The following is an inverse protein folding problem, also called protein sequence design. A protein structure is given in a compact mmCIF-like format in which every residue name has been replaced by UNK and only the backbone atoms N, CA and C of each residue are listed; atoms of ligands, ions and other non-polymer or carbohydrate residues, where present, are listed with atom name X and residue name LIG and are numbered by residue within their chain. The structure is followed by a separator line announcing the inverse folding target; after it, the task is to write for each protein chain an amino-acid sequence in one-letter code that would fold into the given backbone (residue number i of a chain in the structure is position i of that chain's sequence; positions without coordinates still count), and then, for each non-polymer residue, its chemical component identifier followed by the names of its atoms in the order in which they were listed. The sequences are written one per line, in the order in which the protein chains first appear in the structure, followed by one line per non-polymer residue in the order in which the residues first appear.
data_IF_922596989377
#
_entry.id   IF_922596989377
#
_cell.length_a   1.000
_cell.length_b   1.000
_cell.length_c   1.000
_cell.angle_alpha   90.00
_cell.angle_beta   90.00
_cell.angle_gamma   90.00
#
_symmetry.space_group_name_H-M   'P 1'
#
loop_
_entity.id
_entity.type
_entity.pdbx_description
1 polymer ?
#
# COMPACT_ATOMS: atom_id res chain seq x y z
N UNK A 1 -13.43 66.93 -20.38
CA UNK A 1 -12.01 66.76 -18.95
C UNK A 1 -12.18 65.45 -18.69
N UNK A 2 -11.08 65.12 -18.71
CA UNK A 2 -10.01 63.64 -17.90
C UNK A 2 -10.44 64.00 -16.90
N UNK A 3 -10.83 62.85 -15.85
CA UNK A 3 -10.43 62.74 -14.47
C UNK A 3 -9.68 61.62 -14.03
N UNK A 4 -8.45 62.06 -14.05
CA UNK A 4 -7.24 61.00 -13.61
C UNK A 4 -7.39 60.26 -12.37
N UNK A 5 -6.96 59.02 -11.99
CA UNK A 5 -7.23 58.33 -11.62
C UNK A 5 -6.23 58.10 -10.78
N UNK A 6 -5.28 59.13 -10.12
CA UNK A 6 -4.11 59.06 -9.25
C UNK A 6 -4.82 59.87 -7.72
N UNK A 7 -5.17 59.09 -6.89
CA UNK A 7 -5.51 59.43 -5.54
C UNK A 7 -6.31 58.74 -5.15
N UNK A 8 -5.81 57.23 -4.65
CA UNK A 8 -6.41 56.29 -3.69
C UNK A 8 -5.12 56.17 -2.94
N UNK A 9 -4.93 56.47 -2.21
CA UNK A 9 -3.94 56.47 -0.58
C UNK A 9 -4.34 55.30 -0.16
N UNK A 10 -3.58 54.14 -0.31
CA UNK A 10 -3.65 52.79 1.02
C UNK A 10 -4.03 52.87 2.00
N UNK A 11 -5.61 52.88 2.28
CA UNK A 11 -5.41 53.00 3.74
C UNK A 11 -4.30 51.65 4.57
N UNK A 12 -3.81 51.87 5.13
CA UNK A 12 -3.25 51.09 6.28
C UNK A 12 -3.77 49.69 7.12
N UNK A 13 -3.44 48.73 6.01
CA UNK A 13 -4.44 48.04 7.35
C UNK A 13 -3.94 47.90 8.23
N UNK A 14 -5.15 47.69 9.40
CA UNK A 14 -4.76 47.44 10.74
C UNK A 14 -4.17 46.54 11.24
N UNK A 15 -2.97 46.41 12.17
CA UNK A 15 -1.81 45.54 12.44
C UNK A 15 -2.67 44.88 13.53
N UNK A 16 -2.64 43.21 13.39
CA UNK A 16 -2.43 42.28 14.36
C UNK A 16 -3.71 42.28 14.92
N UNK A 17 -5.08 41.62 14.71
CA UNK A 17 -5.29 40.42 15.14
C UNK A 17 -5.06 38.87 14.85
N UNK A 18 -3.83 38.82 15.52
CA UNK A 18 -4.09 36.97 15.70
C UNK A 18 -5.18 36.29 16.45
N UNK A 19 -6.11 35.78 15.06
CA UNK A 19 -6.87 35.20 15.33
C UNK A 19 -6.61 33.87 15.77
N UNK A 20 -6.82 34.07 17.28
CA UNK A 20 -6.11 32.86 18.14
C UNK A 20 -7.25 31.76 17.36
N UNK A 21 -6.60 30.55 16.99
CA UNK A 21 -7.41 29.22 16.14
C UNK A 21 -7.43 28.59 17.56
N UNK A 22 -9.01 28.92 17.14
CA UNK A 22 -9.72 27.82 18.67
C UNK A 22 -8.90 26.42 18.27
N UNK A 23 -8.19 25.86 19.24
CA UNK A 23 -7.55 24.63 19.35
C UNK A 23 -9.08 23.37 19.35
N UNK A 24 -9.35 23.04 18.17
CA UNK A 24 -10.52 22.16 17.73
C UNK A 24 -9.95 21.03 18.95
N UNK A 25 -11.15 20.70 19.78
CA UNK A 25 -10.76 20.09 20.71
C UNK A 25 -11.27 19.00 20.13
N UNK A 26 -10.53 17.42 19.39
CA UNK A 26 -10.96 16.33 18.99
C UNK A 26 -10.76 15.60 19.82
N UNK A 27 -9.97 15.22 20.98
CA UNK A 27 -9.96 13.87 22.16
C UNK A 27 -10.47 14.00 23.11
N UNK A 28 -11.83 14.91 23.52
CA UNK A 28 -12.46 14.94 24.70
C UNK A 28 -11.78 15.57 25.70
N UNK A 29 -10.86 16.83 25.61
CA UNK A 29 -10.15 17.21 25.74
C UNK A 29 -8.59 17.17 26.57
N UNK A 30 -8.36 16.05 25.80
CA UNK A 30 -6.59 14.93 25.96
C UNK A 30 -6.17 15.64 24.59
N UNK A 31 -4.87 16.35 25.60
CA UNK A 31 -3.71 16.50 24.45
C UNK A 31 -3.14 15.33 23.84
N UNK A 32 -2.58 15.94 22.62
CA UNK A 32 -1.98 14.80 21.42
C UNK A 32 -1.17 13.87 22.01
N UNK A 33 -0.12 14.55 23.08
CA UNK A 33 0.86 14.19 23.87
C UNK A 33 0.04 13.08 24.77
N UNK A 34 -0.80 12.92 25.51
CA UNK A 34 -1.36 11.98 26.10
C UNK A 34 -1.93 11.25 25.40
N UNK A 35 -2.78 11.33 24.54
CA UNK A 35 -3.17 10.28 23.53
C UNK A 35 -1.84 9.30 22.77
N UNK A 36 -0.77 9.89 22.55
CA UNK A 36 0.46 9.12 22.11
C UNK A 36 0.90 8.05 22.93
N UNK A 37 0.51 8.10 24.12
CA UNK A 37 1.02 7.01 25.08
C UNK A 37 0.06 6.21 25.06
N UNK A 38 -1.63 6.40 24.56
CA UNK A 38 -2.29 4.88 24.32
C UNK A 38 -2.18 3.97 23.45
N UNK A 39 -2.13 2.92 23.57
CA UNK A 39 -1.87 1.60 22.66
C UNK A 39 -3.49 0.38 22.95
N UNK A 40 -2.82 0.30 21.21
CA UNK A 40 -4.52 -0.89 21.22
C UNK A 40 -4.04 -2.07 21.46
N UNK A 41 -4.74 -2.94 22.25
CA UNK A 41 -4.98 -3.97 22.57
C UNK A 41 -5.14 -5.20 21.07
N UNK A 42 -4.44 -6.20 20.66
CA UNK A 42 -4.71 -6.78 20.16
C UNK A 42 -5.87 -7.35 20.32
N UNK A 43 -6.79 -7.90 19.00
CA UNK A 43 -7.75 -8.75 18.96
C UNK A 43 -7.51 -9.75 17.97
N UNK A 44 -6.89 -11.05 18.54
CA UNK A 44 -6.42 -12.28 18.11
C UNK A 44 -7.07 -13.41 18.94
N UNK A 45 -7.20 -14.74 17.92
CA UNK A 45 -7.32 -16.21 18.75
C UNK A 45 -6.93 -17.20 17.90
N UNK A 46 -7.15 -18.10 18.56
CA UNK A 46 -6.63 -19.26 17.68
C UNK A 46 -8.21 -19.61 16.50
N UNK A 47 -7.44 -20.30 15.09
CA UNK A 47 -8.82 -20.60 14.48
C UNK A 47 -9.23 -19.34 13.45
N UNK A 48 -8.47 -18.48 13.66
CA UNK A 48 -8.75 -17.13 12.82
C UNK A 48 -9.09 -17.39 11.18
N UNK A 49 -10.08 -16.98 10.75
CA UNK A 49 -9.29 -17.14 9.16
C UNK A 49 -8.82 -16.03 8.07
N UNK A 50 -9.35 -14.70 8.72
CA UNK A 50 -8.20 -13.63 8.90
C UNK A 50 -7.92 -12.91 9.71
N UNK A 51 -6.65 -12.45 9.87
CA UNK A 51 -6.14 -11.36 10.78
C UNK A 51 -5.56 -10.11 9.59
N UNK A 52 -6.22 -9.11 10.21
CA UNK A 52 -5.53 -7.74 9.08
C UNK A 52 -4.24 -7.09 10.54
N UNK A 53 -3.37 -6.79 9.98
CA UNK A 53 -2.09 -6.35 10.06
C UNK A 53 -2.22 -4.96 9.45
N UNK A 54 -2.23 -4.07 10.58
CA UNK A 54 -2.14 -2.52 10.49
C UNK A 54 -0.90 -2.00 10.57
N UNK A 55 -0.36 -0.47 10.14
CA UNK A 55 0.72 0.10 10.44
C UNK A 55 0.90 0.30 11.62
N UNK A 56 0.02 1.27 12.32
CA UNK A 56 0.27 1.84 13.97
C UNK A 56 -1.12 2.07 14.40
N UNK A 57 -1.26 2.36 15.62
CA UNK A 57 -2.68 3.40 15.37
C UNK A 57 -2.60 4.67 15.29
N UNK A 58 -3.66 5.35 14.74
CA UNK A 58 -4.00 6.74 14.41
C UNK A 58 -4.43 7.31 15.87
N UNK A 59 -3.76 8.65 16.22
CA UNK A 59 -4.04 9.36 17.07
C UNK A 59 -5.71 9.03 17.68
N UNK A 60 -6.66 9.23 16.71
CA UNK A 60 -7.96 8.66 16.95
C UNK A 60 -8.08 7.20 17.57
N UNK A 61 -7.60 6.12 16.57
CA UNK A 61 -7.54 5.17 17.07
C UNK A 61 -6.99 4.70 18.70
N UNK A 62 -5.82 5.59 19.02
CA UNK A 62 -5.38 5.61 20.59
C UNK A 62 -6.08 6.12 21.37
N UNK A 63 -6.64 7.06 20.95
CA UNK A 63 -8.03 8.17 21.70
C UNK A 63 -9.36 6.78 22.07
N UNK A 64 -9.76 6.81 21.36
CA UNK A 64 -10.76 5.54 21.52
C UNK A 64 -10.61 4.03 21.98
N UNK A 65 -9.31 3.94 21.80
CA UNK A 65 -9.13 2.52 21.89
C UNK A 65 -9.29 1.60 20.83
N UNK A 66 -9.94 1.82 19.37
CA UNK A 66 -10.60 1.09 18.70
C UNK A 66 -9.83 0.91 17.35
N UNK A 67 -9.41 0.11 16.53
CA UNK A 67 -9.39 -0.57 15.60
C UNK A 67 -9.74 0.50 14.10
N UNK A 68 -8.91 1.60 13.62
CA UNK A 68 -9.27 2.00 12.19
C UNK A 68 -10.50 3.42 12.49
N UNK A 69 -10.48 3.61 14.21
CA UNK A 69 -11.56 4.62 14.15
C UNK A 69 -11.52 5.88 13.45
N UNK A 70 -10.53 6.21 12.53
CA UNK A 70 -10.49 7.19 12.28
C UNK A 70 -11.55 7.50 11.23
N UNK A 71 -12.31 8.80 11.06
CA UNK A 71 -12.91 9.05 10.24
C UNK A 71 -13.45 8.99 8.16
N UNK A 72 -11.86 8.98 8.69
CA UNK A 72 -11.33 9.24 6.34
C UNK A 72 -11.08 7.53 6.70
N UNK A 73 -11.25 7.23 7.46
CA UNK A 73 -11.07 5.06 7.20
C UNK A 73 -11.85 4.43 6.59
N UNK A 74 -11.10 3.82 5.17
CA UNK A 74 -12.15 2.97 4.41
C UNK A 74 -12.72 1.01 4.71
N UNK A 75 -11.83 0.75 6.32
CA UNK A 75 -11.42 -0.22 6.70
C UNK A 75 -13.19 -0.87 6.85
N UNK A 76 -13.96 -1.04 7.34
CA UNK A 76 -15.18 -1.20 7.99
C UNK A 76 -16.69 -1.26 6.54
N UNK A 77 -16.36 -0.57 6.00
CA UNK A 77 -16.71 -0.24 4.49
C UNK A 77 -16.37 -1.14 3.80
N UNK A 78 -14.89 -1.25 3.24
CA UNK A 78 -14.44 -2.19 2.43
C UNK A 78 -14.68 -4.04 3.09
N UNK A 79 -14.90 -4.05 4.49
CA UNK A 79 -15.13 -5.24 4.79
C UNK A 79 -16.72 -5.43 4.52
N UNK A 80 -17.70 -4.72 4.59
CA UNK A 80 -18.74 -5.05 4.48
C UNK A 80 -19.54 -5.07 2.76
N UNK A 81 -18.59 -3.61 2.01
CA UNK A 81 -19.09 -3.81 1.01
C UNK A 81 -18.15 -5.00 -0.14
N UNK A 82 -17.24 -5.72 0.07
CA UNK A 82 -16.47 -7.00 -0.05
C UNK A 82 -17.71 -8.19 0.19
N UNK A 83 -18.33 -7.90 1.08
CA UNK A 83 -19.20 -9.37 1.69
C UNK A 83 -18.44 -10.65 2.12
N UNK A 84 -16.48 -9.60 2.77
CA UNK A 84 -16.37 -9.99 4.11
C UNK A 84 -16.69 -10.71 5.46
N UNK A 85 -17.82 -9.70 5.46
CA UNK A 85 -19.00 -9.75 6.78
C UNK A 85 -20.22 -9.45 5.99
N UNK A 86 -21.22 -10.08 6.62
CA UNK A 86 -23.00 -10.19 6.24
C UNK A 86 -23.75 -8.62 6.43
N UNK A 87 -23.04 -8.45 7.60
CA UNK A 87 -23.69 -7.13 8.61
C UNK A 87 -22.54 -5.95 8.43
N UNK A 88 -22.95 -4.97 8.46
CA UNK A 88 -21.91 -3.49 8.60
C UNK A 88 -21.92 -3.42 10.07
N UNK A 89 -20.62 -3.06 10.62
CA UNK A 89 -20.02 -3.00 11.73
C UNK A 89 -19.31 -2.02 11.92
N UNK A 90 -19.15 -1.11 13.03
CA UNK A 90 -18.09 0.38 12.89
C UNK A 90 -17.01 -0.10 13.79
N UNK A 91 -16.25 1.10 13.96
CA UNK A 91 -14.99 1.06 14.89
C UNK A 91 -15.14 0.47 16.48
N UNK A 92 -16.42 0.87 16.85
CA UNK A 92 -17.33 0.52 18.24
C UNK A 92 -17.41 -0.22 18.75
N UNK A 93 -17.59 -1.79 17.48
CA UNK A 93 -17.72 -2.69 17.68
C UNK A 93 -16.42 -4.05 16.90
N UNK A 94 -15.70 -3.14 16.91
CA UNK A 94 -14.28 -4.15 16.64
C UNK A 94 -14.34 -5.56 16.89
N UNK A 95 -14.26 -5.42 18.27
CA UNK A 95 -14.64 -6.46 19.29
C UNK A 95 -15.38 -7.91 18.21
N UNK A 96 -16.19 -7.61 17.81
CA UNK A 96 -17.64 -7.87 17.20
C UNK A 96 -16.88 -8.72 15.83
N UNK A 97 -15.76 -8.24 15.17
CA UNK A 97 -15.05 -9.24 13.83
C UNK A 97 -14.36 -11.00 14.14
N UNK A 98 -14.23 -11.28 15.76
CA UNK A 98 -14.20 -12.46 16.20
C UNK A 98 -15.34 -13.30 15.38
N UNK A 99 -16.31 -12.71 15.69
CA UNK A 99 -17.68 -13.47 15.32
C UNK A 99 -18.09 -14.03 13.94
N UNK A 100 -16.71 -13.52 13.18
CA UNK A 100 -16.54 -13.42 11.24
C UNK A 100 -15.10 -13.89 11.39
N UNK A 101 -14.53 -14.59 12.52
CA UNK A 101 -12.84 -15.34 12.30
C UNK A 101 -12.23 -14.31 11.91
N UNK A 102 -12.71 -12.57 11.99
CA UNK A 102 -11.39 -11.73 11.82
C UNK A 102 -10.60 -11.33 12.92
N UNK A 103 -9.35 -11.30 13.09
CA UNK A 103 -8.38 -10.91 13.91
C UNK A 103 -7.84 -9.18 13.66
N UNK A 104 -7.39 -9.03 14.59
CA UNK A 104 -6.38 -6.92 14.41
C UNK A 104 -5.42 -7.03 15.19
N UNK A 105 -4.34 -6.47 14.34
CA UNK A 105 -2.91 -6.17 15.13
C UNK A 105 -2.45 -4.86 14.32
N UNK A 106 -1.57 -4.14 14.88
CA UNK A 106 -0.32 -3.83 14.23
C UNK A 106 0.74 -4.14 14.05
N UNK A 107 1.62 -3.57 13.15
CA UNK A 107 3.03 -4.00 13.55
C UNK A 107 4.09 -2.97 14.38
N UNK A 108 2.72 -1.91 14.59
CA UNK A 108 3.56 -1.09 15.24
C UNK A 108 2.61 -0.42 16.50
N UNK A 109 2.93 -0.54 17.81
CA UNK A 109 2.32 -0.47 18.61
C UNK A 109 1.87 1.28 18.74
N UNK A 110 2.94 1.87 18.78
CA UNK A 110 3.11 3.52 19.28
C UNK A 110 2.08 4.07 17.98
N UNK A 111 0.87 4.64 18.81
CA UNK A 111 0.59 5.89 18.06
C UNK A 111 1.14 7.24 17.74
N UNK A 112 0.66 7.37 16.09
CA UNK A 112 1.30 8.59 15.51
C UNK A 112 -0.05 9.18 14.93
N UNK A 113 0.72 10.45 14.32
CA UNK A 113 -0.76 11.32 13.03
C UNK A 113 -0.31 10.73 11.86
N UNK A 114 1.00 10.14 11.86
CA UNK A 114 1.40 9.75 10.07
C UNK A 114 2.08 8.42 10.36
N UNK A 115 1.56 7.51 9.32
CA UNK A 115 2.86 6.61 9.28
C UNK A 115 4.29 6.95 8.93
N UNK A 116 4.37 7.70 8.31
CA UNK A 116 5.46 8.71 8.13
C UNK A 116 6.24 8.92 9.34
N UNK A 117 5.61 9.10 10.69
CA UNK A 117 6.71 9.47 11.92
C UNK A 117 6.96 8.21 12.48
N UNK A 118 6.71 7.16 11.65
CA UNK A 118 7.73 5.68 11.91
C UNK A 118 8.95 5.52 11.46
N UNK A 119 10.00 5.09 11.92
CA UNK A 119 11.12 4.70 11.60
C UNK A 119 11.23 3.74 10.93
N UNK A 120 11.94 2.65 9.63
CA UNK A 120 11.90 1.59 8.95
C UNK A 120 12.65 0.85 10.33
N UNK A 121 13.37 1.05 11.09
CA UNK A 121 13.79 0.19 12.18
C UNK A 121 12.80 0.02 13.35
N UNK A 122 11.93 0.58 13.55
CA UNK A 122 10.17 0.45 14.75
C UNK A 122 9.82 -0.37 13.72
N UNK A 123 9.55 -0.11 12.60
CA UNK A 123 8.52 -1.11 11.89
C UNK A 123 9.70 -2.94 11.48
N UNK A 124 10.12 -2.30 11.56
CA UNK A 124 11.50 -3.83 11.54
C UNK A 124 11.12 -5.00 12.73
N UNK A 125 11.73 -4.25 14.28
CA UNK A 125 11.26 -4.63 15.52
C UNK A 125 9.33 -5.54 15.44
N UNK A 126 8.69 -4.49 14.59
CA UNK A 126 7.22 -4.83 14.77
C UNK A 126 6.90 -6.33 14.61
N UNK A 127 8.10 -6.13 13.01
CA UNK A 127 7.77 -7.45 12.03
C UNK A 127 8.14 -8.47 12.65
N UNK A 128 9.14 -8.83 13.73
CA UNK A 128 9.65 -9.65 14.00
C UNK A 128 8.16 -9.96 15.18
N UNK A 129 7.72 -8.92 15.83
CA UNK A 129 6.70 -10.03 16.99
C UNK A 129 5.21 -10.43 15.81
N UNK A 130 5.06 -9.84 14.76
CA UNK A 130 4.07 -9.69 13.95
C UNK A 130 4.30 -11.51 13.53
N UNK A 131 5.57 -11.87 13.36
CA UNK A 131 6.00 -12.79 12.98
C UNK A 131 5.73 -13.82 13.81
N UNK A 132 6.31 -13.61 15.14
CA UNK A 132 5.61 -14.99 16.23
C UNK A 132 4.29 -15.10 16.43
N UNK A 133 3.65 -13.72 16.56
CA UNK A 133 2.19 -13.83 16.41
C UNK A 133 1.59 -14.89 15.41
N UNK A 134 2.19 -14.44 14.12
CA UNK A 134 1.36 -15.19 13.24
C UNK A 134 1.63 -17.11 13.11
N UNK A 135 3.13 -17.20 13.57
CA UNK A 135 3.66 -18.82 14.36
C UNK A 135 2.44 -19.21 14.98
N UNK A 136 2.15 -18.24 16.24
CA UNK A 136 1.09 -18.63 17.60
C UNK A 136 -0.16 -18.73 17.15
N UNK A 137 -0.66 -17.85 16.51
CA UNK A 137 -2.55 -17.69 16.18
C UNK A 137 -2.72 -18.39 14.73
N UNK A 138 -1.60 -18.90 13.77
CA UNK A 138 -2.01 -19.54 12.80
C UNK A 138 -3.64 -19.25 11.75
N UNK A 139 -3.41 -17.97 11.36
CA UNK A 139 -4.83 -17.61 10.86
C UNK A 139 -4.56 -18.30 9.21
N UNK A 140 -5.62 -18.47 8.15
CA UNK A 140 -5.53 -19.03 6.94
C UNK A 140 -4.48 -17.59 5.88
N UNK A 141 -5.31 -16.53 6.61
CA UNK A 141 -4.27 -15.41 5.88
C UNK A 141 -4.37 -14.16 6.85
N UNK A 142 -2.70 -13.89 6.73
CA UNK A 142 -2.42 -12.69 7.02
C UNK A 142 -2.21 -11.36 5.97
N UNK A 143 -3.45 -10.43 6.43
CA UNK A 143 -3.32 -9.12 5.59
C UNK A 143 -2.49 -8.03 6.14
N UNK A 144 -1.96 -7.38 5.55
CA UNK A 144 -0.93 -6.21 5.21
C UNK A 144 -1.72 -5.32 4.65
N UNK A 145 -2.30 -4.57 5.84
CA UNK A 145 -2.98 -3.24 5.53
C UNK A 145 -2.31 -2.11 4.87
N UNK A 146 -1.35 -2.12 4.03
CA UNK A 146 -0.02 -1.22 3.68
C UNK A 146 1.06 -1.59 3.08
N UNK A 147 1.34 -1.40 2.09
CA UNK A 147 2.63 -1.80 1.52
C UNK A 147 3.64 -1.81 2.13
N UNK A 148 3.95 0.03 2.57
CA UNK A 148 5.42 -0.17 3.42
C UNK A 148 5.80 -0.84 4.28
N UNK A 149 4.60 -1.93 5.31
CA UNK A 149 4.79 -2.71 6.52
C UNK A 149 4.93 -4.30 6.14
N UNK A 150 4.45 -4.48 5.26
CA UNK A 150 4.95 -5.71 4.24
C UNK A 150 5.99 -5.96 3.84
N UNK A 151 6.61 -4.26 3.03
CA UNK A 151 8.09 -4.38 2.61
C UNK A 151 9.34 -4.11 3.70
N UNK A 152 8.99 -4.07 4.86
CA UNK A 152 10.10 -4.03 5.72
C UNK A 152 9.68 -5.62 7.01
N UNK A 153 8.70 -6.45 6.42
CA UNK A 153 7.95 -7.80 7.03
C UNK A 153 9.12 -8.86 6.23
N UNK A 154 9.13 -8.28 5.53
CA UNK A 154 10.07 -10.00 4.27
C UNK A 154 11.34 -9.54 4.18
N UNK A 155 12.24 -10.83 4.72
CA UNK A 155 13.73 -10.57 4.44
C UNK A 155 14.10 -10.23 3.47
N UNK A 156 13.39 -10.26 2.34
CA UNK A 156 14.17 -9.65 0.50
C UNK A 156 12.68 -9.53 0.03
N UNK A 157 12.68 -7.77 -0.16
CA UNK A 157 11.52 -7.03 -0.68
C UNK A 157 11.98 -6.57 -1.88
N UNK A 158 12.00 -7.07 -3.45
CA UNK A 158 12.04 -6.51 -4.38
C UNK A 158 10.81 -5.99 -4.94
N UNK A 159 11.06 -4.55 -5.03
CA UNK A 159 9.94 -3.70 -5.67
C UNK A 159 9.65 -3.98 -6.99
N UNK A 160 10.26 -4.29 -7.93
CA UNK A 160 10.24 -4.75 -8.96
C UNK A 160 9.80 -5.51 -9.59
N UNK A 161 8.89 -7.08 -8.81
CA UNK A 161 8.00 -7.67 -8.80
C UNK A 161 7.26 -7.40 -7.81
N UNK A 162 7.00 -6.88 -7.26
CA UNK A 162 5.74 -6.50 -6.43
C UNK A 162 4.95 -6.13 -6.65
N UNK A 163 3.42 -7.09 -6.63
CA UNK A 163 1.92 -6.84 -6.91
C UNK A 163 1.37 -6.69 -5.25
N UNK A 164 0.27 -6.03 -5.35
CA UNK A 164 -0.59 -5.79 -4.03
C UNK A 164 -1.37 -7.56 -4.30
N UNK A 165 -1.84 -8.24 -3.38
CA UNK A 165 -2.99 -9.18 -3.23
C UNK A 165 -2.39 -10.27 -2.76
N UNK A 166 -2.34 -11.70 -3.35
CA UNK A 166 -1.44 -12.86 -3.13
C UNK A 166 -0.19 -12.42 -3.18
N UNK A 167 0.67 -12.64 -1.76
CA UNK A 167 2.04 -12.96 -1.83
C UNK A 167 2.39 -14.30 -1.95
N UNK A 168 3.84 -14.34 -2.94
CA UNK A 168 4.53 -15.83 -2.62
C UNK A 168 5.14 -16.41 -1.20
N UNK A 169 5.88 -15.46 -0.47
CA UNK A 169 5.96 -15.63 0.57
C UNK A 169 4.73 -16.42 1.83
N UNK A 170 5.36 -16.75 2.88
CA UNK A 170 4.37 -17.62 3.82
C UNK A 170 5.11 -17.50 5.08
N UNK A 171 3.83 -17.45 6.66
CA UNK A 171 4.48 -17.64 7.57
C UNK A 171 4.14 -19.47 8.08
N UNK A 172 4.66 -20.64 7.83
CA UNK A 172 3.69 -21.63 7.63
C UNK A 172 3.19 -21.74 6.92
N UNK A 173 1.73 -22.47 7.51
CA UNK A 173 0.22 -22.52 6.46
C UNK A 173 0.03 -21.02 6.12
N UNK A 174 0.08 -20.22 6.66
CA UNK A 174 -0.26 -19.19 6.78
C UNK A 174 0.15 -18.46 5.84
N UNK A 175 -1.18 -18.05 4.86
CA UNK A 175 -0.73 -16.99 3.30
C UNK A 175 -0.45 -15.78 4.05
N UNK A 176 -0.03 -14.79 2.81
CA UNK A 176 0.17 -13.54 2.71
C UNK A 176 -0.66 -12.81 1.76
N UNK A 177 -1.56 -11.31 2.29
CA UNK A 177 -1.91 -10.68 1.34
C UNK A 177 -1.47 -9.12 1.78
N UNK A 178 -1.63 -8.75 0.57
CA UNK A 178 -1.18 -7.04 0.79
C UNK A 178 -2.11 -6.39 0.43
N UNK A 179 -2.79 -5.65 1.20
CA UNK A 179 -3.80 -4.93 0.33
C UNK A 179 -3.07 -3.02 0.50
N UNK A 180 -3.52 -2.07 -0.20
CA UNK A 180 -3.50 -0.85 -0.21
C UNK A 180 -3.77 0.06 1.50
N UNK A 181 -3.22 0.83 2.12
CA UNK A 181 -3.71 1.11 3.26
C UNK A 181 -5.57 1.96 2.95
N UNK A 182 -5.88 1.53 4.48
CA UNK A 182 -7.33 1.54 4.11
C UNK A 182 -7.67 2.98 4.62
N UNK A 183 -6.46 3.86 4.98
CA UNK A 183 -7.02 5.11 5.13
C UNK A 183 -6.62 5.85 3.75
N UNK A 184 -8.16 7.03 4.00
CA UNK A 184 -8.42 8.07 3.23
C UNK A 184 -6.91 8.73 2.40
N UNK A 185 -5.70 9.00 3.09
CA UNK A 185 -5.09 9.66 3.24
C UNK A 185 -3.68 8.68 2.01
N UNK A 186 -4.02 7.39 1.82
CA UNK A 186 -3.50 6.69 0.59
C UNK A 186 -3.77 7.54 -0.69
N UNK A 187 -2.81 8.20 -1.21
CA UNK A 187 -2.80 9.21 -2.69
C UNK A 187 -2.86 8.35 -3.54
N UNK A 188 -2.40 6.93 -3.84
CA UNK A 188 -2.32 6.07 -4.83
C UNK A 188 -3.60 5.24 -4.95
N UNK A 189 -4.56 5.23 -4.15
CA UNK A 189 -6.00 4.92 -3.85
C UNK A 189 -7.06 5.53 -3.22
N UNK A 190 -7.08 6.54 -3.81
CA UNK A 190 -7.74 7.72 -2.87
C UNK A 190 -9.61 7.30 -2.31
N UNK A 191 -9.78 6.60 -3.11
CA UNK A 191 -11.18 5.99 -2.78
C UNK A 191 -11.83 5.10 -2.55
N UNK A 192 -12.73 4.30 -1.83
CA UNK A 192 -13.08 3.51 -1.03
C UNK A 192 -12.87 2.30 -2.34
N UNK A 193 -13.63 2.86 -3.34
CA UNK A 193 -14.14 1.66 -5.04
C UNK A 193 -12.62 1.63 -5.43
N UNK A 194 -11.49 2.50 -5.33
CA UNK A 194 -10.21 1.85 -6.11
C UNK A 194 -9.40 0.81 -5.05
N UNK A 195 -9.99 0.53 -3.73
CA UNK A 195 -9.67 -0.37 -3.08
C UNK A 195 -10.40 -1.60 -2.71
N UNK A 196 -11.29 -1.89 -3.54
CA UNK A 196 -12.87 -2.70 -3.13
C UNK A 196 -12.42 -4.25 -3.41
N UNK A 197 -11.59 -3.89 -4.57
CA UNK A 197 -11.43 -5.40 -5.79
C UNK A 197 -10.19 -6.13 -4.65
N UNK A 198 -9.59 -5.77 -4.20
CA UNK A 198 -8.04 -6.08 -2.98
C UNK A 198 -9.21 -7.09 -1.95
N UNK A 199 -10.17 -6.72 -1.36
CA UNK A 199 -11.50 -7.49 -0.56
C UNK A 199 -11.90 -8.43 -1.05
N UNK A 200 -12.66 -7.99 -2.37
CA UNK A 200 -13.66 -9.37 -2.89
C UNK A 200 -12.83 -10.43 -2.88
N UNK A 201 -11.61 -10.28 -4.04
CA UNK A 201 -10.45 -11.07 -4.12
C UNK A 201 -10.09 -11.91 -3.29
N UNK A 202 -10.03 -11.15 -1.76
CA UNK A 202 -9.34 -11.95 -0.91
C UNK A 202 -10.81 -13.21 0.13
N UNK A 203 -12.19 -12.31 -0.27
CA UNK A 203 -13.41 -13.44 -0.11
C UNK A 203 -12.93 -14.68 -0.83
N UNK A 204 -12.86 -14.39 -2.36
CA UNK A 204 -12.78 -15.63 -3.01
C UNK A 204 -11.73 -16.54 -2.80
N UNK A 205 -10.35 -16.11 -2.28
CA UNK A 205 -9.32 -17.08 -2.03
C UNK A 205 -9.43 -17.71 -0.61
N UNK A 206 -10.14 -16.90 0.54
CA UNK A 206 -10.87 -17.46 1.12
C UNK A 206 -11.70 -18.88 1.67
N UNK A 207 -12.87 -18.43 0.57
CA UNK A 207 -13.85 -19.21 -0.09
C UNK A 207 -12.81 -20.64 -0.52
N UNK A 208 -11.85 -20.44 -1.56
CA UNK A 208 -11.19 -21.39 -1.84
C UNK A 208 -10.54 -22.49 -0.85
N UNK A 209 -9.57 -21.31 0.25
CA UNK A 209 -9.12 -22.20 1.31
C UNK A 209 -9.80 -22.81 2.57
N UNK A 210 -11.59 -22.31 2.63
CA UNK A 210 -12.22 -23.29 3.00
C UNK A 210 -12.88 -24.54 2.24
N UNK A 211 -12.65 -24.58 0.61
CA UNK A 211 -13.16 -25.89 0.11
C UNK A 211 -14.72 -25.16 0.23
N UNK A 212 -15.02 -24.02 -0.50
CA UNK A 212 -16.32 -23.67 -1.18
C UNK A 212 -16.00 -23.39 -2.45
N UNK A 213 -14.80 -23.42 -2.78
CA UNK A 213 -14.74 -23.33 -4.15
C UNK A 213 -13.47 -24.48 -4.29
N UNK A 214 -13.65 -25.25 -5.73
CA UNK A 214 -12.93 -26.16 -5.95
C UNK A 214 -11.47 -25.51 -6.61
N UNK A 215 -12.08 -24.61 -7.35
CA UNK A 215 -10.54 -24.12 -8.42
C UNK A 215 -10.46 -22.75 -8.42
N UNK A 216 -9.50 -21.90 -8.56
CA UNK A 216 -9.05 -20.50 -8.72
C UNK A 216 -7.67 -20.41 -9.29
N UNK A 217 -7.91 -19.14 -10.13
CA UNK A 217 -7.02 -18.97 -10.71
C UNK A 217 -5.81 -17.95 -10.23
N UNK A 218 -5.20 -18.15 -9.25
CA UNK A 218 -3.90 -17.74 -8.71
C UNK A 218 -3.54 -16.18 -9.06
N UNK A 219 -3.13 -15.91 -10.73
CA UNK A 219 -2.69 -14.66 -11.59
C UNK A 219 -4.12 -13.75 -10.99
N UNK A 220 -5.30 -14.43 -10.94
CA UNK A 220 -6.16 -12.91 -10.66
C UNK A 220 -5.91 -12.24 -9.48
N UNK A 221 -5.03 -12.90 -8.41
CA UNK A 221 -4.97 -12.90 -6.94
C UNK A 221 -3.96 -11.73 -6.98
N UNK A 222 -2.95 -10.91 -8.02
CA UNK A 222 -1.99 -10.30 -8.39
C UNK A 222 -2.51 -9.07 -8.72
N UNK A 223 -2.12 -8.19 -8.12
CA UNK A 223 -2.40 -6.61 -8.72
C UNK A 223 -1.79 -5.31 -8.86
N UNK A 224 -1.36 -4.95 -10.05
CA UNK A 224 -0.18 -4.00 -10.09
C UNK A 224 -0.76 -2.79 -9.40
N UNK A 225 0.63 -1.86 -9.22
CA UNK A 225 0.98 -0.45 -7.88
C UNK A 225 0.63 0.39 -8.17
N UNK A 226 -1.01 0.92 -8.96
CA UNK A 226 -0.83 2.37 -9.34
C UNK A 226 -2.61 2.01 -9.79
N UNK A 227 -3.68 2.63 -8.77
CA UNK A 227 -4.81 2.95 -9.72
C UNK A 227 -4.25 4.28 -10.70
N UNK A 228 -4.40 4.31 -12.20
CA UNK A 228 -4.17 5.18 -12.65
C UNK A 228 -5.24 6.06 -12.44
N UNK A 229 -5.32 7.11 -12.04
CA UNK A 229 -6.21 8.37 -11.84
C UNK A 229 -5.42 8.87 -12.43
N UNK A 230 -5.85 10.13 -13.55
CA UNK A 230 -5.43 10.99 -14.28
C UNK A 230 -5.84 12.59 -13.31
N UNK A 231 -5.08 12.44 -12.21
CA UNK A 231 -5.28 13.73 -11.78
C UNK A 231 -6.12 15.11 -12.63
N UNK A 232 -7.31 15.16 -12.25
CA UNK A 232 -7.55 16.56 -13.08
C UNK A 232 -6.58 17.61 -13.08
N UNK A 233 -6.45 18.05 -13.98
CA UNK A 233 -5.54 19.20 -14.01
C UNK A 233 -5.81 20.86 -13.01
N UNK A 234 -6.98 20.89 -12.23
CA UNK A 234 -7.92 22.15 -11.83
C UNK A 234 -7.80 21.07 -10.27
N UNK A 235 -7.31 20.49 -10.03
CA UNK A 235 -7.56 20.08 -8.14
C UNK A 235 -6.57 20.53 -7.83
N UNK A 236 -6.50 20.50 -6.68
CA UNK A 236 -5.74 21.45 -5.67
C UNK A 236 -4.62 20.91 -5.19
N UNK A 237 -4.74 19.27 -5.33
CA UNK A 237 -2.89 18.45 -5.22
C UNK A 237 -2.58 18.88 -6.80
N UNK A 238 -2.80 18.96 -7.70
CA UNK A 238 -2.36 18.91 -8.90
C UNK A 238 -1.60 19.97 -9.20
N UNK A 239 -2.10 21.38 -7.88
CA UNK A 239 -1.35 22.99 -7.88
C UNK A 239 -0.43 22.51 -7.12
N UNK A 240 -0.41 21.81 -5.95
CA UNK A 240 0.58 21.83 -5.08
C UNK A 240 1.51 20.74 -5.55
N UNK A 241 1.44 19.84 -6.40
CA UNK A 241 2.36 18.87 -6.76
C UNK A 241 3.37 19.61 -7.91
N UNK A 242 2.57 20.54 -9.05
CA UNK A 242 3.43 21.51 -9.88
C UNK A 242 4.18 22.36 -9.01
N UNK A 243 3.82 22.74 -8.02
CA UNK A 243 4.83 23.94 -7.17
C UNK A 243 5.66 23.26 -6.28
N UNK A 244 5.26 21.95 -6.01
CA UNK A 244 6.60 21.46 -5.52
C UNK A 244 7.74 20.96 -6.47
N UNK A 245 7.58 20.70 -7.84
CA UNK A 245 8.43 20.21 -8.74
C UNK A 245 8.94 21.79 -9.29
N UNK A 246 8.15 22.71 -9.63
CA UNK A 246 8.67 24.19 -9.87
C UNK A 246 9.75 24.29 -8.83
N UNK A 247 9.43 24.23 -7.55
CA UNK A 247 10.37 24.83 -6.52
C UNK A 247 11.41 23.45 -6.33
N UNK A 248 11.59 22.65 -6.77
CA UNK A 248 12.68 21.69 -7.07
C UNK A 248 13.66 21.62 -8.54
N UNK A 249 12.54 22.55 -9.10
CA UNK A 249 13.53 22.88 -10.49
C UNK A 249 14.16 24.18 -10.71
N UNK A 250 13.93 25.45 -9.52
CA UNK A 250 13.86 26.51 -9.06
C UNK A 250 15.66 26.30 -7.81
N UNK A 251 15.64 24.75 -7.26
CA UNK A 251 16.95 24.62 -6.54
C UNK A 251 18.00 24.00 -7.98
N UNK A 252 17.55 23.74 -8.53
CA UNK A 252 18.78 23.03 -9.35
C UNK A 252 19.22 24.06 -10.50
N UNK A 253 18.78 25.28 -10.79
CA UNK A 253 19.08 26.28 -11.54
C UNK A 253 19.94 27.58 -10.73
N UNK A 254 19.71 27.24 -9.61
CA UNK A 254 20.75 28.12 -8.63
C UNK A 254 22.36 28.23 -9.43
N UNK A 255 22.62 27.28 -10.32
CA UNK A 255 24.00 27.18 -10.62
C UNK A 255 24.20 27.12 -12.47
N UNK A 256 24.04 28.13 -13.13
CA UNK A 256 24.76 28.14 -14.23
C UNK A 256 23.92 29.32 -15.15
N UNK A 257 24.67 30.95 -15.11
CA UNK A 257 24.45 31.73 -15.74
C UNK A 257 24.60 31.59 -17.16
N UNK A 258 23.76 31.95 -18.23
CA UNK A 258 23.82 31.97 -19.72
C UNK A 258 22.53 32.64 -19.93
N UNK A 259 22.81 33.79 -21.16
CA UNK A 259 22.15 35.06 -21.28
C UNK A 259 21.12 34.73 -22.53
N UNK A 260 19.46 34.85 -22.42
CA UNK A 260 18.77 34.57 -23.37
C UNK A 260 19.43 35.28 -24.89
N UNK A 261 19.46 34.63 -25.81
CA UNK A 261 19.53 34.99 -27.27
C UNK A 261 19.51 33.60 -28.22
N UNK A 262 18.17 33.79 -28.95
CA UNK A 262 17.83 32.80 -30.13
C UNK A 262 17.09 31.86 -30.15
N UNK A 263 15.76 31.66 -29.55
CA UNK A 263 14.79 31.11 -29.88
C UNK A 263 14.39 31.40 -31.33
N UNK A 264 14.65 31.02 -32.13
CA UNK A 264 13.66 30.40 -33.71
C UNK A 264 14.14 29.94 -34.99
N UNK A 265 13.26 28.51 -36.04
CA UNK A 265 13.70 28.23 -37.19
C UNK A 265 14.06 27.08 -37.33
N UNK A 266 13.83 26.21 -37.91
CA UNK A 266 12.38 25.51 -38.52
C UNK A 266 12.73 24.04 -39.05
N UNK A 267 11.60 23.52 -39.64
CA UNK A 267 11.38 22.27 -40.31
C UNK A 267 12.45 21.81 -41.37
N UNK A 268 12.45 20.62 -41.42
CA UNK A 268 12.23 20.02 -42.67
C UNK A 268 13.40 18.60 -42.67
N UNK A 269 13.30 17.58 -43.52
CA UNK A 269 13.81 16.26 -43.67
C UNK A 269 14.92 16.14 -44.88
N UNK A 270 15.72 14.76 -44.74
CA UNK A 270 16.37 14.13 -45.21
C UNK A 270 17.76 14.59 -45.80
N UNK A 271 18.95 14.08 -45.13
CA UNK A 271 19.70 13.12 -45.94
C UNK A 271 20.65 12.26 -45.27
N UNK A 272 21.19 11.23 -45.92
CA UNK A 272 22.13 9.95 -45.40
C UNK A 272 23.30 10.21 -46.01
N UNK A 273 24.42 9.54 -45.11
CA UNK A 273 25.27 9.26 -45.55
C UNK A 273 26.70 9.93 -46.30
N UNK A 274 27.73 10.88 -45.58
CA UNK A 274 29.12 10.46 -45.94
C UNK A 274 29.83 11.38 -44.52
N UNK A 275 30.71 10.63 -44.23
CA UNK A 275 31.95 11.13 -43.54
C UNK A 275 32.10 10.27 -42.22
N UNK A 276 32.16 8.60 -42.43
CA UNK A 276 33.10 7.92 -42.00
C UNK A 276 34.91 8.38 -42.58
N UNK A 277 35.13 9.28 -41.22
CA UNK A 277 36.41 8.65 -40.80
C UNK A 277 37.17 9.64 -40.11
N UNK A 278 37.54 9.80 -38.97
CA UNK A 278 39.07 9.79 -37.85
C UNK A 278 37.90 10.39 -36.87
N UNK A 279 37.78 9.90 -34.95
CA UNK A 279 38.02 9.71 -33.47
C UNK A 279 38.01 8.46 -32.81
N UNK A 280 39.28 8.68 -32.15
CA UNK A 280 39.51 6.86 -31.00
C UNK A 280 38.40 7.43 -30.01
N UNK A 281 37.15 7.91 -30.06
CA UNK A 281 36.21 8.27 -28.85
C UNK A 281 35.06 7.45 -28.88
N UNK A 282 34.33 6.93 -30.28
CA UNK A 282 33.40 5.46 -30.23
C UNK A 282 33.31 4.53 -29.14
N UNK A 283 34.60 3.74 -29.23
CA UNK A 283 34.56 2.60 -28.45
C UNK A 283 34.48 2.31 -27.11
N UNK A 284 34.55 3.50 -26.13
CA UNK A 284 33.80 3.34 -24.86
C UNK A 284 32.65 3.70 -24.91
N UNK A 285 31.66 4.25 -26.12
CA UNK A 285 30.31 4.33 -25.72
C UNK A 285 29.85 3.07 -26.19
N UNK A 286 30.54 2.42 -27.24
CA UNK A 286 29.85 1.04 -27.85
C UNK A 286 30.40 -0.02 -26.18
N UNK A 287 31.15 0.19 -25.69
CA UNK A 287 31.56 -0.71 -24.33
C UNK A 287 30.68 -0.25 -23.18
N UNK A 288 30.15 0.82 -23.24
CA UNK A 288 29.44 1.27 -21.96
C UNK A 288 28.19 0.82 -22.82
N UNK A 289 27.51 0.77 -23.79
CA UNK A 289 25.79 0.28 -23.90
C UNK A 289 25.96 -1.28 -24.22
N UNK A 290 27.14 -1.88 -24.48
CA UNK A 290 27.22 -3.48 -24.41
C UNK A 290 27.18 -3.97 -22.99
N UNK A 291 27.76 -3.11 -21.96
CA UNK A 291 27.81 -3.57 -20.40
C UNK A 291 26.62 -3.38 -20.01
N UNK A 292 26.03 -2.31 -20.40
CA UNK A 292 24.60 -1.87 -19.70
C UNK A 292 23.05 -2.93 -20.54
N UNK A 293 23.55 -3.06 -21.63
CA UNK A 293 22.66 -4.66 -22.45
C UNK A 293 22.96 -5.69 -21.39
N UNK A 294 24.08 -6.04 -21.55
CA UNK A 294 24.20 -7.25 -20.43
C UNK A 294 23.75 -7.27 -19.56
N UNK A 295 23.67 -6.18 -18.59
CA UNK A 295 23.36 -6.09 -17.47
C UNK A 295 21.41 -6.26 -17.07
N UNK A 296 20.95 -5.53 -18.34
CA UNK A 296 19.53 -5.40 -18.24
C UNK A 296 18.96 -6.82 -18.91
N UNK A 297 19.99 -8.05 -19.41
CA UNK A 297 19.62 -9.06 -19.83
C UNK A 297 19.62 -10.05 -18.69
N UNK A 298 20.85 -9.58 -17.97
CA UNK A 298 20.94 -10.68 -16.66
C UNK A 298 20.03 -10.42 -15.45
N UNK A 299 19.36 -8.58 -15.21
CA UNK A 299 18.74 -8.73 -14.57
C UNK A 299 17.02 -9.38 -14.98
N UNK A 300 16.76 -8.98 -16.25
CA UNK A 300 15.61 -9.86 -17.00
C UNK A 300 15.53 -11.58 -16.67
N UNK A 301 16.80 -12.23 -17.01
CA UNK A 301 16.71 -13.40 -16.98
C UNK A 301 16.61 -14.07 -15.20
N UNK A 302 17.40 -13.16 -14.26
CA UNK A 302 16.94 -13.50 -12.79
C UNK A 302 15.66 -13.06 -12.19
N UNK A 303 14.89 -12.25 -12.78
CA UNK A 303 13.82 -11.61 -12.61
C UNK A 303 12.42 -12.91 -13.66
N UNK A 304 12.68 -13.51 -14.42
CA UNK A 304 12.28 -14.62 -14.86
C UNK A 304 12.60 -15.96 -14.27
N UNK A 305 13.62 -16.22 -13.75
CA UNK A 305 13.71 -17.67 -12.77
C UNK A 305 13.69 -16.94 -11.51
N UNK A 306 13.53 -16.24 -10.88
CA UNK A 306 12.33 -16.20 -9.56
C UNK A 306 11.11 -16.43 -9.78
N UNK A 307 10.26 -15.65 -11.00
CA UNK A 307 9.34 -15.70 -11.23
C UNK A 307 8.95 -17.27 -11.58
N UNK A 308 9.64 -18.05 -12.29
CA UNK A 308 9.11 -19.45 -12.30
C UNK A 308 9.34 -20.19 -10.64
N UNK A 309 10.22 -19.81 -9.97
CA UNK A 309 10.46 -20.50 -8.67
C UNK A 309 9.48 -19.98 -7.69
N UNK A 310 8.54 -18.86 -7.84
CA UNK A 310 7.88 -18.23 -7.46
C UNK A 310 6.40 -18.81 -7.70
N UNK A 311 6.07 -19.58 -8.85
CA UNK A 311 5.25 -19.95 -9.48
C UNK A 311 5.31 -21.56 -8.86
N UNK A 312 6.39 -22.60 -9.03
CA UNK A 312 6.70 -23.35 -8.46
C UNK A 312 6.28 -23.48 -7.10
N UNK A 313 6.71 -22.87 -6.11
CA UNK A 313 6.25 -23.03 -4.67
C UNK A 313 4.69 -22.82 -4.89
N UNK A 314 3.74 -21.73 -5.44
CA UNK A 314 2.35 -22.05 -5.25
C UNK A 314 1.69 -22.78 -5.98
N UNK A 315 2.38 -23.64 -6.89
CA UNK A 315 1.65 -24.68 -7.25
C UNK A 315 1.32 -25.90 -6.51
N UNK A 316 3.22 -25.96 -5.67
CA UNK A 316 3.10 -27.21 -4.70
C UNK A 316 2.17 -27.10 -3.55
N UNK A 317 1.74 -25.89 -3.37
CA UNK A 317 0.99 -25.34 -2.14
C UNK A 317 -0.57 -25.74 -2.80
N UNK A 318 -0.93 -25.21 -3.66
CA UNK A 318 -2.14 -25.56 -3.98
C UNK A 318 -2.50 -26.85 -4.00
N UNK A 319 -1.33 -27.62 -4.76
CA UNK A 319 -1.52 -29.28 -4.50
C UNK A 319 -1.76 -29.79 -3.10
N UNK A 320 -1.07 -29.80 -2.00
CA UNK A 320 -1.45 -29.64 -0.27
C UNK A 320 -2.54 -29.31 -0.36
N UNK A 321 -2.92 -27.63 -0.65
CA UNK A 321 -4.23 -27.80 -0.38
C UNK A 321 -5.58 -28.79 -0.99
N UNK A 322 -5.65 -28.99 -2.25
CA UNK A 322 -6.34 -29.78 -2.44
C UNK A 322 -6.50 -31.25 -2.40
N UNK A 323 -5.17 -31.82 -1.99
CA UNK A 323 -4.84 -32.83 -0.83
C UNK A 323 -5.29 -32.53 0.30
N UNK A 324 -4.98 -31.88 1.10
CA UNK A 324 -5.51 -31.86 2.50
C UNK A 324 -7.54 -31.55 2.76
N UNK A 325 -8.08 -30.85 1.45
CA UNK A 325 -9.24 -30.97 1.32
C UNK A 325 -9.93 -32.28 0.13
N UNK A 326 -9.44 -33.09 -0.17
CA UNK A 326 -9.67 -34.44 -0.47
C UNK A 326 -10.04 -35.36 0.98
N UNK A 327 -8.41 -35.14 1.72
CA UNK A 327 -8.25 -35.97 2.99
C UNK A 327 -9.61 -35.52 3.72
N UNK A 328 -9.84 -34.48 3.96
CA UNK A 328 -11.17 -33.79 5.00
C UNK A 328 -12.12 -35.10 4.17
N UNK A 329 -12.79 -34.86 3.36
CA UNK A 329 -14.14 -34.94 2.09
C UNK A 329 -13.86 -36.58 2.52
N UNK A 330 -12.62 -37.83 2.34
CA UNK A 330 -12.63 -39.13 2.70
C UNK A 330 -12.78 -38.93 4.37
N UNK A 331 -13.01 -38.39 5.49
CA UNK A 331 -12.42 -39.12 6.09
C UNK A 331 -14.22 -38.54 6.80
N UNK A 332 -14.77 -37.62 6.75
CA UNK A 332 -16.25 -37.09 6.74
C UNK A 332 -17.10 -38.30 5.92
N UNK A 333 -16.37 -38.88 5.23
CA UNK A 333 -17.68 -39.90 4.07
C UNK A 333 -17.68 -41.22 4.64
N UNK A 334 -16.72 -41.47 5.63
CA UNK A 334 -16.12 -42.62 6.37
C UNK A 334 -16.82 -42.54 7.87
N UNK A 335 -17.13 -41.54 8.53
CA UNK A 335 -18.05 -41.39 9.62
C UNK A 335 -19.40 -40.88 9.12
N UNK A 336 -19.59 -40.70 8.35
CA UNK A 336 -21.26 -40.86 7.86
C UNK A 336 -21.43 -42.52 7.32
N UNK A 337 -20.57 -43.04 7.42
CA UNK A 337 -20.53 -44.74 6.94
C UNK A 337 -21.09 -45.81 8.45
N UNK A 338 -20.03 -45.14 9.16
CA UNK A 338 -20.47 -45.70 10.52
C UNK A 338 -21.49 -45.16 11.57
N UNK A 339 -22.26 -44.21 11.38
CA UNK A 339 -23.24 -44.10 12.03
C UNK A 339 -24.74 -44.29 11.40
N UNK A 340 -24.88 -45.25 10.72
CA UNK A 340 -25.45 -45.68 10.34
C UNK A 340 -26.00 -47.17 10.31
N UNK A 341 -24.66 -48.07 11.36
CA UNK A 341 -25.18 -49.28 11.60
C UNK A 341 -25.89 -49.86 13.09
#
# INVERSE_FOLDING_TARGET
MSLSLQNLTKRAVPVGIEKATKKINRFDGLSEEEVKKNTLKDILEVDLDLVFVGINPSLMAAHTGRYYAGPGNHFYKLLFESKLIPKAVTYEEDYKLLQYKIGLTNIVARATRSSADLSKSEIRKGAILVQEKLKHFRPKIAIFNGKCIYEEFVDKFDKSSFCFGLQPNRVGDTALWVVPSSSARCANFPRMQDKLHFYTSLKKYLAFLKGEIDEVNLNEFHFEGTCKQAVARTSIMWRRKVKQIENNETEKDSGISMSQSDYSQELSEDNYAQTLNNKPKQQNSLRRTKRQSRKAIKQSTAIALRSSKDKSQNIDFINLIKERLNNKNRNTSKCEKNDCN
#
